data_IF_164663149021
#
_entry.id   IF_164663149021
#
_cell.length_a   1.000
_cell.length_b   1.000
_cell.length_c   1.000
_cell.angle_alpha   90.00
_cell.angle_beta   90.00
_cell.angle_gamma   90.00
#
_symmetry.space_group_name_H-M   'P 1'
#
loop_
_entity.id
_entity.type
_entity.pdbx_description
1 polymer ?
#
# COMPACT_ATOMS: atom_id res chain seq x y z
N UNK A 1 -0.39 -11.09 16.51
CA UNK A 1 -1.05 -10.77 15.28
C UNK A 1 -2.61 -11.21 15.44
N UNK A 2 -2.17 -12.14 16.19
CA UNK A 2 -3.64 -12.99 16.32
C UNK A 2 -4.53 -13.81 17.86
N UNK A 3 -3.62 -12.50 18.43
CA UNK A 3 -4.11 -12.69 20.32
C UNK A 3 -5.15 -11.77 20.34
N UNK A 4 -5.60 -11.77 21.82
CA UNK A 4 -6.58 -11.02 22.16
C UNK A 4 -6.09 -9.66 22.42
N UNK A 5 -4.66 -9.37 22.84
CA UNK A 5 -4.33 -7.86 22.62
C UNK A 5 -3.82 -7.35 21.16
N UNK A 6 -3.83 -8.39 20.20
CA UNK A 6 -3.65 -7.84 18.76
C UNK A 6 -4.48 -6.26 18.17
N UNK A 7 -4.15 -5.39 17.51
CA UNK A 7 -5.32 -4.62 17.01
C UNK A 7 -6.73 -5.40 16.65
N UNK A 8 -7.01 -6.56 15.64
CA UNK A 8 -8.23 -6.94 15.77
C UNK A 8 -8.61 -7.75 16.67
N UNK A 9 -8.26 -8.17 17.95
CA UNK A 9 -8.61 -8.57 19.00
C UNK A 9 -9.02 -10.45 19.20
N UNK A 10 -7.57 -10.69 18.25
CA UNK A 10 -7.98 -12.30 17.57
C UNK A 10 -8.76 -12.38 16.52
N UNK A 11 -9.66 -11.47 16.16
CA UNK A 11 -10.53 -11.89 15.11
C UNK A 11 -10.43 -11.97 13.72
N UNK A 12 -8.74 -11.73 13.57
CA UNK A 12 -8.63 -11.41 11.91
C UNK A 12 -7.33 -11.93 12.10
N UNK A 13 -7.13 -12.58 11.02
CA UNK A 13 -5.75 -13.29 10.66
C UNK A 13 -4.50 -12.57 10.16
N UNK A 14 -2.99 -13.07 10.44
CA UNK A 14 -2.07 -12.86 10.27
C UNK A 14 -1.62 -11.33 9.65
N UNK A 15 -2.05 -11.13 8.58
CA UNK A 15 -2.16 -9.95 7.58
C UNK A 15 -3.16 -8.99 7.86
N UNK A 16 -4.17 -9.61 8.67
CA UNK A 16 -5.63 -8.51 8.92
C UNK A 16 -5.72 -7.24 9.77
N UNK A 17 -4.81 -6.10 9.25
CA UNK A 17 -5.01 -5.23 10.38
C UNK A 17 -6.15 -3.94 10.64
N UNK A 18 -6.41 -3.77 11.83
CA UNK A 18 -7.75 -2.68 12.01
C UNK A 18 -6.80 -1.73 12.85
N UNK A 19 -6.81 -0.26 12.65
CA UNK A 19 -6.55 0.79 13.81
C UNK A 19 -7.61 2.11 13.67
N UNK A 20 -8.07 1.71 14.06
CA UNK A 20 -9.26 3.11 14.04
C UNK A 20 -8.65 4.44 14.40
N UNK A 21 -7.58 4.14 15.79
CA UNK A 21 -7.05 5.42 16.15
C UNK A 21 -5.60 5.77 15.04
N UNK A 22 -5.34 5.37 14.19
CA UNK A 22 -4.88 5.77 12.86
C UNK A 22 -5.21 6.35 11.38
N UNK A 23 -6.52 6.20 11.98
CA UNK A 23 -6.91 6.04 10.23
C UNK A 23 -7.07 4.90 9.39
N UNK A 24 -6.61 3.76 9.85
CA UNK A 24 -6.59 2.53 9.14
C UNK A 24 -7.81 1.53 9.79
N UNK A 25 -8.50 1.63 8.51
CA UNK A 25 -9.76 0.54 8.38
C UNK A 25 -9.28 -0.89 6.78
N UNK A 26 -8.21 -1.05 7.50
CA UNK A 26 -7.68 -2.51 6.65
C UNK A 26 -8.48 -3.61 7.20
N UNK A 27 -7.82 -4.79 6.86
CA UNK A 27 -7.73 -6.22 6.86
C UNK A 27 -9.13 -6.78 6.54
N UNK A 28 -9.58 -6.17 5.47
CA UNK A 28 -11.09 -6.93 5.09
C UNK A 28 -10.08 -8.19 3.93
N UNK A 29 -10.87 -9.81 4.23
CA UNK A 29 -10.17 -10.79 3.47
C UNK A 29 -11.21 -10.90 2.33
N UNK A 30 -12.20 -10.22 2.09
CA UNK A 30 -13.15 -10.05 0.92
C UNK A 30 -12.08 -8.94 0.09
N UNK A 31 -11.60 -9.97 -0.79
CA UNK A 31 -10.96 -8.70 -2.36
C UNK A 31 -12.09 -7.60 -2.78
N UNK A 32 -11.74 -6.70 -3.09
CA UNK A 32 -12.56 -5.68 -3.41
C UNK A 32 -13.81 -4.79 -2.37
N UNK A 33 -13.68 -5.18 -1.15
CA UNK A 33 -14.78 -5.05 -0.08
C UNK A 33 -13.93 -3.48 0.42
N UNK A 34 -12.86 -3.17 0.48
CA UNK A 34 -12.43 -2.24 0.48
C UNK A 34 -13.08 -0.81 -0.24
N UNK A 35 -13.59 -1.20 -1.41
CA UNK A 35 -14.05 -0.27 -2.67
C UNK A 35 -15.15 0.42 -2.13
N UNK A 36 -16.68 -0.20 -2.25
CA UNK A 36 -17.45 0.64 -1.58
C UNK A 36 -17.30 1.06 0.00
N UNK A 37 -16.45 0.28 0.84
CA UNK A 37 -16.24 1.18 2.24
C UNK A 37 -15.42 2.59 1.89
N UNK A 38 -14.81 2.60 1.29
CA UNK A 38 -13.67 3.66 0.45
C UNK A 38 -14.91 4.93 0.64
N UNK A 39 -15.60 4.61 -0.91
CA UNK A 39 -16.30 5.24 -0.86
C UNK A 39 -17.39 6.32 -0.40
N UNK A 40 -18.36 5.09 0.59
CA UNK A 40 -19.02 5.21 1.51
C UNK A 40 -18.13 6.41 2.78
N UNK A 41 -17.48 6.33 2.65
CA UNK A 41 -16.17 7.11 4.20
C UNK A 41 -16.38 8.43 3.48
N UNK A 42 -15.46 8.66 2.00
CA UNK A 42 -15.33 9.41 1.47
C UNK A 42 -16.58 10.39 1.15
N UNK A 43 -17.73 9.61 0.92
CA UNK A 43 -19.49 10.57 0.98
C UNK A 43 -19.81 11.30 2.09
N UNK A 44 -19.27 10.14 3.28
CA UNK A 44 -19.70 10.56 4.86
C UNK A 44 -18.93 11.99 5.13
N UNK A 45 -17.65 11.96 4.66
CA UNK A 45 -16.51 13.06 4.96
C UNK A 45 -17.32 13.84 3.97
N UNK A 46 -17.59 14.32 3.13
CA UNK A 46 -18.13 15.52 1.87
C UNK A 46 -19.56 15.74 2.76
N UNK A 47 -20.26 14.82 2.97
CA UNK A 47 -21.40 15.42 3.77
C UNK A 47 -20.87 16.07 5.17
N UNK A 48 -20.09 15.40 5.85
CA UNK A 48 -20.23 16.25 7.28
C UNK A 48 -18.86 17.54 6.74
N UNK A 49 -18.44 17.68 5.74
CA UNK A 49 -18.08 19.16 5.38
C UNK A 49 -16.29 18.94 6.19
N UNK A 50 -15.99 17.50 6.37
CA UNK A 50 -14.52 17.42 6.97
C UNK A 50 -13.93 17.07 5.29
N UNK A 51 -12.24 17.92 5.90
CA UNK A 51 -11.46 18.38 4.75
C UNK A 51 -10.27 17.25 5.09
N UNK A 52 -10.81 15.75 4.64
CA UNK A 52 -10.14 14.69 4.91
C UNK A 52 -10.24 14.01 3.54
N UNK A 53 -9.43 12.86 3.25
CA UNK A 53 -9.65 12.02 2.10
C UNK A 53 -9.03 11.01 2.56
N UNK A 54 -9.93 10.12 1.79
CA UNK A 54 -10.22 8.24 2.00
C UNK A 54 -9.35 7.88 0.85
N UNK A 55 -8.09 7.05 1.32
CA UNK A 55 -7.50 5.96 0.27
C UNK A 55 -8.08 5.22 0.56
N UNK A 56 -8.25 4.23 -0.80
CA UNK A 56 -8.57 2.90 -0.91
C UNK A 56 -7.94 2.24 -2.08
N UNK A 57 -7.15 1.15 -1.99
CA UNK A 57 -6.27 0.62 -2.53
C UNK A 57 -6.58 -1.03 -2.72
N UNK A 58 -6.13 -1.28 -3.79
CA UNK A 58 -6.72 -2.47 -4.47
C UNK A 58 -5.57 -3.10 -5.24
N UNK A 59 -5.52 -4.49 -5.37
CA UNK A 59 -4.52 -5.04 -6.45
C UNK A 59 -5.01 -5.34 -7.88
N UNK A 60 -4.50 -5.55 -8.94
CA UNK A 60 -4.80 -5.84 -10.34
C UNK A 60 -5.96 -6.99 -10.40
N UNK A 61 -5.93 -7.85 -9.72
CA UNK A 61 -6.51 -9.39 -9.79
C UNK A 61 -7.89 -9.07 -9.50
N UNK A 62 -8.25 -7.49 -9.14
CA UNK A 62 -9.62 -6.99 -8.18
C UNK A 62 -10.34 -6.16 -9.10
N UNK A 63 -9.04 -5.81 -10.25
CA UNK A 63 -10.31 -5.10 -11.05
C UNK A 63 -10.95 -5.86 -12.40
N UNK A 64 -10.66 -6.93 -12.88
CA UNK A 64 -10.85 -7.99 -13.69
C UNK A 64 -12.43 -8.66 -12.80
N UNK A 65 -12.31 -9.07 -11.62
CA UNK A 65 -13.45 -9.92 -11.18
C UNK A 65 -14.63 -8.79 -10.57
N UNK A 66 -14.52 -8.07 -10.45
CA UNK A 66 -15.20 -7.21 -9.14
C UNK A 66 -16.46 -6.37 -10.29
N UNK A 67 -15.57 -5.58 -11.18
CA UNK A 67 -16.65 -4.74 -11.58
C UNK A 67 -16.34 -3.88 -12.82
N UNK A 68 -14.56 -3.81 -13.08
CA UNK A 68 -13.71 -3.47 -14.26
C UNK A 68 -14.22 -3.55 -15.68
N UNK A 69 -14.69 -2.80 -16.68
CA UNK A 69 -14.85 -3.09 -17.97
C UNK A 69 -13.55 -3.35 -18.93
N UNK A 70 -12.02 -2.75 -17.93
CA UNK A 70 -11.02 -2.72 -18.62
C UNK A 70 -9.76 -3.02 -17.75
N UNK A 71 -8.81 -3.45 -17.60
CA UNK A 71 -7.53 -3.51 -16.90
C UNK A 71 -6.84 -2.19 -17.09
N UNK A 72 -6.97 -1.53 -18.43
CA UNK A 72 -6.31 -0.28 -17.62
C UNK A 72 -7.52 0.77 -17.48
N UNK A 73 -7.30 1.00 -15.67
CA UNK A 73 -8.29 2.06 -14.77
C UNK A 73 -7.93 3.35 -15.04
N UNK A 74 -6.91 3.63 -15.18
CA UNK A 74 -6.33 5.49 -15.38
C UNK A 74 -6.96 5.76 -16.77
N UNK A 75 -7.44 5.50 -17.81
CA UNK A 75 -7.97 5.73 -19.40
C UNK A 75 -9.67 5.48 -18.56
N UNK A 76 -9.84 5.48 -17.42
CA UNK A 76 -11.54 5.57 -17.68
C UNK A 76 -11.88 6.81 -17.05
N UNK A 77 -11.52 8.04 -17.92
CA UNK A 77 -11.69 9.06 -17.39
C UNK A 77 -13.18 9.98 -17.88
N UNK A 78 -13.83 8.93 -18.19
CA UNK A 78 -15.53 8.56 -18.52
C UNK A 78 -16.24 9.08 -17.26
N UNK A 79 -15.48 8.43 -16.03
CA UNK A 79 -16.19 8.28 -14.69
C UNK A 79 -15.32 9.47 -14.03
N UNK A 80 -13.93 8.93 -13.85
CA UNK A 80 -12.79 9.74 -12.58
C UNK A 80 -11.69 9.57 -13.26
N UNK A 81 -11.02 10.79 -13.07
CA UNK A 81 -9.56 11.07 -13.30
C UNK A 81 -8.90 10.22 -13.22
N UNK A 82 -8.02 9.77 -14.11
CA UNK A 82 -7.31 8.83 -13.87
C UNK A 82 -5.74 9.29 -14.04
N UNK A 83 -4.79 8.91 -13.10
CA UNK A 83 -3.55 8.83 -13.31
C UNK A 83 -2.60 7.89 -13.38
N UNK A 84 -1.71 7.10 -14.28
CA UNK A 84 -0.71 6.47 -14.20
C UNK A 84 0.21 6.93 -13.69
N UNK A 85 1.14 6.65 -12.63
CA UNK A 85 2.56 6.74 -12.34
C UNK A 85 3.37 5.28 -12.38
N UNK A 86 4.67 5.46 -12.44
CA UNK A 86 5.32 4.56 -11.87
C UNK A 86 5.76 3.89 -10.55
N UNK A 87 4.84 2.58 -9.85
CA UNK A 87 4.98 2.67 -8.59
C UNK A 87 6.71 2.11 -7.99
N UNK A 88 7.26 2.31 -9.05
CA UNK A 88 8.87 1.73 -8.60
C UNK A 88 9.50 3.42 -8.70
N UNK A 89 9.42 4.57 -8.73
CA UNK A 89 9.93 5.60 -8.50
C UNK A 89 9.16 6.16 -7.21
N UNK A 90 10.02 6.51 -5.92
CA UNK A 90 9.27 6.94 -4.84
C UNK A 90 8.76 8.26 -4.99
N UNK A 91 9.32 8.93 -6.15
CA UNK A 91 9.14 10.50 -5.97
C UNK A 91 8.27 10.71 -6.69
N UNK A 92 7.56 10.05 -8.11
CA UNK A 92 6.79 9.89 -9.08
C UNK A 92 5.72 9.91 -7.93
N UNK A 93 5.26 8.37 -6.73
CA UNK A 93 4.46 7.98 -6.21
C UNK A 93 4.20 9.24 -5.20
N UNK A 94 5.36 9.92 -4.74
CA UNK A 94 5.04 10.86 -3.63
C UNK A 94 4.29 12.44 -3.89
N UNK A 95 4.51 12.54 -5.44
CA UNK A 95 4.03 13.73 -6.40
C UNK A 95 2.95 13.31 -6.33
N UNK A 96 2.54 12.46 -7.12
CA UNK A 96 1.16 11.94 -7.58
C UNK A 96 0.29 11.75 -6.29
N UNK A 97 0.80 11.23 -5.45
CA UNK A 97 0.28 10.95 -4.27
C UNK A 97 -0.82 12.64 -3.55
N UNK A 98 0.59 13.30 -3.69
CA UNK A 98 -0.09 14.65 -3.45
C UNK A 98 -1.19 15.89 -4.07
N UNK A 99 -0.44 15.34 -5.51
CA UNK A 99 -1.27 15.82 -7.01
C UNK A 99 -2.61 15.15 -6.38
N UNK A 100 -2.99 14.04 -6.15
CA UNK A 100 -4.29 13.30 -5.91
C UNK A 100 -4.90 13.74 -4.51
N UNK A 101 -4.65 13.67 -3.47
CA UNK A 101 -5.30 14.43 -2.31
C UNK A 101 -5.32 16.34 -2.48
N UNK A 102 -4.85 16.81 -3.38
CA UNK A 102 -5.33 18.28 -3.53
C UNK A 102 -6.11 18.37 -4.89
N UNK A 103 -6.62 17.18 -5.91
CA UNK A 103 -7.32 17.44 -6.40
C UNK A 103 -8.73 16.50 -6.04
N UNK A 104 -8.21 15.16 -4.91
CA UNK A 104 -9.43 15.09 -4.40
C UNK A 104 -10.74 15.98 -3.30
N UNK A 105 -9.31 16.74 -2.87
CA UNK A 105 -10.46 17.54 -2.08
C UNK A 105 -11.21 19.00 -2.73
N UNK A 106 -10.57 19.10 -4.08
CA UNK A 106 -11.39 20.50 -4.91
C UNK A 106 -12.48 19.78 -6.40
N UNK A 107 -11.85 18.23 -6.63
CA UNK A 107 -13.03 18.13 -7.77
C UNK A 107 -13.19 16.72 -7.70
N UNK A 108 -12.68 15.99 -6.80
CA UNK A 108 -13.88 14.59 -5.92
C UNK A 108 -12.80 13.56 -6.67
N UNK A 109 -13.14 12.73 -6.88
CA UNK A 109 -12.86 10.98 -6.93
C UNK A 109 -11.66 11.76 -8.37
N UNK A 110 -10.24 10.77 -8.03
CA UNK A 110 -9.45 10.51 -8.19
C UNK A 110 -8.87 8.68 -8.67
N UNK A 111 -8.49 8.13 -9.60
CA UNK A 111 -7.79 7.20 -9.72
C UNK A 111 -6.30 7.01 -9.76
N UNK A 112 -5.55 6.32 -8.77
CA UNK A 112 -4.75 6.14 -9.14
C UNK A 112 -3.76 5.05 -10.22
N UNK A 113 -3.37 4.34 -11.23
CA UNK A 113 -2.77 3.36 -11.26
C UNK A 113 -1.02 3.42 -10.82
N UNK A 114 -0.90 2.57 -9.94
CA UNK A 114 0.86 2.57 -9.94
C UNK A 114 1.04 1.03 -10.36
N UNK A 115 2.17 1.17 -11.55
CA UNK A 115 2.77 0.07 -12.08
C UNK A 115 4.06 -0.32 -10.86
N UNK A 116 3.47 -1.59 -10.61
CA UNK A 116 4.70 -2.25 -9.47
C UNK A 116 4.93 -3.45 -9.77
N UNK A 117 5.95 -4.01 -8.76
CA UNK A 117 6.19 -5.74 -9.29
C UNK A 117 6.13 -6.48 -8.02
N UNK A 118 5.48 -7.54 -7.96
CA UNK A 118 5.49 -8.54 -6.94
C UNK A 118 6.93 -9.54 -6.81
N UNK A 119 7.89 -8.96 -6.18
CA UNK A 119 9.07 -9.73 -5.79
C UNK A 119 8.96 -11.07 -5.45
N UNK A 120 7.80 -11.43 -4.96
CA UNK A 120 7.85 -12.93 -4.16
C UNK A 120 5.86 -13.64 -4.59
N UNK A 121 6.09 -14.85 -4.44
CA UNK A 121 4.75 -15.77 -4.57
C UNK A 121 3.79 -14.64 -3.41
N UNK A 122 2.73 -15.09 -4.19
CA UNK A 122 1.20 -14.79 -3.59
C UNK A 122 0.85 -14.53 -2.52
N UNK A 123 1.20 -15.50 -1.95
CA UNK A 123 1.14 -15.63 -0.07
C UNK A 123 2.56 -16.67 0.30
N UNK A 124 2.47 -16.86 1.91
CA UNK A 124 3.62 -17.16 2.43
C UNK A 124 3.80 -19.12 1.87
N UNK A 125 3.10 -19.68 1.59
CA UNK A 125 3.09 -21.11 1.22
C UNK A 125 3.48 -20.94 -0.27
N UNK A 126 2.96 -20.39 -1.20
CA UNK A 126 3.45 -20.16 -2.78
C UNK A 126 4.38 -20.72 -3.26
N UNK A 127 5.12 -22.00 -3.52
CA UNK A 127 6.01 -21.71 -4.53
C UNK A 127 6.15 -20.59 -5.45
N UNK A 128 7.57 -19.84 -4.84
CA UNK A 128 7.55 -18.58 -5.84
C UNK A 128 8.06 -18.64 -7.00
N UNK A 129 8.04 -19.87 -8.00
CA UNK A 129 8.60 -19.95 -9.15
C UNK A 129 7.50 -20.37 -10.28
N UNK A 130 5.46 -20.36 -9.65
CA UNK A 130 5.01 -20.89 -10.67
C UNK A 130 4.79 -19.83 -11.41
N UNK A 131 4.47 -18.65 -11.62
CA UNK A 131 4.08 -17.33 -12.31
C UNK A 131 4.66 -16.94 -13.07
N UNK A 132 6.12 -16.63 -12.20
CA UNK A 132 7.49 -15.70 -13.12
C UNK A 132 8.77 -16.36 -13.13
N UNK A 133 9.68 -16.59 -14.08
CA UNK A 133 10.91 -16.76 -14.24
C UNK A 133 12.13 -16.23 -13.76
N UNK A 134 13.12 -16.80 -12.71
CA UNK A 134 13.95 -16.56 -11.78
C UNK A 134 14.54 -15.00 -12.59
N UNK A 135 14.68 -15.16 -13.65
CA UNK A 135 15.13 -13.79 -14.85
C UNK A 135 14.82 -12.98 -14.99
N UNK A 136 13.22 -13.22 -15.44
CA UNK A 136 12.23 -11.83 -14.81
C UNK A 136 12.48 -10.90 -14.19
N UNK A 137 12.05 -11.79 -12.90
CA UNK A 137 12.50 -11.40 -11.34
C UNK A 137 14.06 -10.75 -11.46
N UNK A 138 15.26 -10.77 -11.67
CA UNK A 138 16.56 -10.39 -11.52
C UNK A 138 16.58 -9.19 -12.30
N UNK A 139 15.92 -8.88 -13.42
CA UNK A 139 15.95 -7.67 -14.92
C UNK A 139 15.01 -6.94 -14.05
N UNK A 140 14.05 -7.11 -13.04
CA UNK A 140 12.86 -5.94 -12.86
C UNK A 140 13.82 -5.21 -11.56
N UNK A 141 14.46 -6.30 -10.57
CA UNK A 141 14.94 -5.87 -9.18
C UNK A 141 16.41 -5.05 -9.53
N UNK A 142 16.41 -4.64 -10.68
CA UNK A 142 17.68 -3.90 -11.02
C UNK A 142 17.47 -2.56 -12.01
N UNK A 143 17.67 -1.56 -10.97
CA UNK A 143 17.76 -1.02 -9.84
C UNK A 143 16.41 -1.24 -9.00
N UNK A 144 16.69 -2.21 -7.72
CA UNK A 144 15.56 -1.91 -7.04
C UNK A 144 15.32 -0.37 -6.51
N UNK A 145 13.72 -0.26 -6.23
CA UNK A 145 13.44 1.52 -5.79
C UNK A 145 13.97 1.90 -4.75
N UNK A 146 14.59 1.16 -3.94
CA UNK A 146 15.16 1.09 -1.98
C UNK A 146 16.70 2.03 -3.05
N UNK A 147 17.21 1.26 -3.84
CA UNK A 147 18.37 1.81 -4.34
C UNK A 147 18.38 3.02 -5.46
N UNK A 148 17.30 3.09 -6.39
CA UNK A 148 17.18 4.11 -6.63
C UNK A 148 17.46 5.65 -5.82
N UNK A 149 16.00 5.30 -5.06
CA UNK A 149 16.50 6.45 -3.72
C UNK A 149 17.85 6.68 -3.65
N UNK A 150 18.89 5.54 -3.22
CA UNK A 150 20.42 5.66 -2.64
C UNK A 150 21.03 6.40 -3.94
N UNK A 151 20.94 6.26 -5.09
CA UNK A 151 22.09 7.09 -6.33
C UNK A 151 21.14 8.26 -6.20
N UNK A 152 20.27 9.19 -5.51
CA UNK A 152 20.07 10.55 -5.79
C UNK A 152 20.47 11.32 -4.70
N UNK A 153 20.38 10.62 -3.14
CA UNK A 153 20.57 10.91 -1.87
C UNK A 153 22.07 11.04 -1.49
N UNK A 154 22.48 12.55 -1.44
CA UNK A 154 23.50 13.03 -1.35
C UNK A 154 24.48 11.94 0.55
N UNK A 155 25.76 11.87 -0.13
CA UNK A 155 26.41 11.28 0.72
C UNK A 155 26.15 11.20 2.91
N UNK A 156 25.93 11.98 2.98
CA UNK A 156 24.84 12.48 4.40
C UNK A 156 24.06 11.92 5.05
N UNK A 157 23.42 11.76 3.85
CA UNK A 157 21.46 11.08 3.87
C UNK A 157 21.99 9.76 4.17
N UNK A 158 22.49 9.14 3.58
CA UNK A 158 23.61 7.46 3.22
C UNK A 158 24.10 6.68 5.10
N UNK A 159 24.55 7.70 5.52
CA UNK A 159 24.26 7.44 6.72
C UNK A 159 23.67 7.59 7.68
N UNK A 160 22.39 8.58 7.63
CA UNK A 160 21.52 8.30 8.25
C UNK A 160 20.72 7.60 8.43
N UNK A 161 20.55 6.71 6.95
CA UNK A 161 20.17 5.49 6.58
C UNK A 161 20.57 4.50 7.38
N UNK A 162 21.80 3.64 7.29
CA UNK A 162 22.56 3.05 7.97
C UNK A 162 22.32 3.01 9.79
N UNK A 163 22.25 3.97 10.09
CA UNK A 163 21.94 4.52 11.66
C UNK A 163 20.28 4.25 11.90
N UNK A 164 19.52 4.54 11.06
CA UNK A 164 18.26 4.57 11.27
C UNK A 164 17.79 2.78 11.11
N UNK A 165 18.06 2.14 10.12
CA UNK A 165 18.35 0.70 9.89
C UNK A 165 18.27 -0.28 11.32
N UNK A 166 19.63 0.12 12.03
CA UNK A 166 20.22 -0.50 13.25
C UNK A 166 19.14 -0.01 14.01
N UNK A 167 18.13 1.16 13.96
CA UNK A 167 17.58 1.35 15.14
C UNK A 167 16.02 0.58 14.98
N UNK A 168 15.57 0.55 13.62
CA UNK A 168 14.33 -0.30 13.60
C UNK A 168 14.69 -1.57 13.67
N UNK A 169 15.83 -2.36 13.20
CA UNK A 169 16.27 -3.59 13.50
C UNK A 169 15.90 -4.28 15.10
N UNK A 170 16.62 -2.85 16.20
CA UNK A 170 17.06 -3.13 17.38
C UNK A 170 15.21 -3.02 17.95
N UNK A 171 14.25 -2.16 17.15
CA UNK A 171 13.27 -1.84 17.93
C UNK A 171 12.09 -3.11 17.55
N UNK A 172 12.24 -3.40 16.21
CA UNK A 172 11.33 -4.73 15.81
C UNK A 172 12.12 -5.85 17.07
N UNK A 173 13.31 -6.15 17.19
CA UNK A 173 13.69 -7.22 18.39
C UNK A 173 13.25 -6.96 19.40
N UNK A 174 13.41 -5.97 20.17
CA UNK A 174 12.60 -5.14 21.50
C UNK A 174 10.88 -5.14 21.39
N UNK A 175 10.49 -4.93 20.50
CA UNK A 175 8.69 -5.20 20.16
C UNK A 175 8.22 -6.62 20.23
N UNK A 176 9.41 -7.79 19.82
CA UNK A 176 9.14 -8.80 19.68
C UNK A 176 8.96 -9.91 20.75
N UNK A 177 10.16 -9.30 21.78
CA UNK A 177 11.09 -9.76 22.99
C UNK A 177 9.68 -9.21 24.10
N UNK A 178 9.40 -8.11 24.07
CA UNK A 178 8.28 -7.82 25.15
C UNK A 178 6.86 -8.38 24.77
N UNK A 179 6.27 -9.06 23.88
CA UNK A 179 5.24 -9.52 23.31
C UNK A 179 5.62 -11.34 23.88
N UNK A 180 7.25 -11.80 23.84
CA UNK A 180 7.26 -13.04 24.40
C UNK A 180 7.03 -13.46 25.89
N UNK A 181 7.28 -12.29 26.77
CA UNK A 181 7.50 -12.64 28.27
C UNK A 181 6.12 -12.16 28.88
N UNK A 182 5.06 -12.03 27.99
CA UNK A 182 3.49 -12.22 28.37
C UNK A 182 2.70 -13.03 28.31
N UNK A 183 4.19 -14.39 28.07
CA UNK A 183 3.20 -15.93 28.49
C UNK A 183 3.09 -16.56 29.72
#
# INVERSE_FOLDING_TARGET
MEQKDGCSKGKCGSMHFYKKDAGFYGGHGIVGAQIPLGCGFAFGQKYSKDETVTFAFYGEGTVEWIAAKSPACYKRNDYALGLKVDGMDVFAVKQACKSANEHALKNGLIILEMDTYRYHGHFMSDPGSTDHTRDEISGIRQPPTISCMQVELQPTMQQKKKKRGKEYRKKKDETFIMKGSDY
#
